data_IF_118217122579
#
_entry.id   IF_118217122579
#
_cell.length_a   1.000
_cell.length_b   1.000
_cell.length_c   1.000
_cell.angle_alpha   90.00
_cell.angle_beta   90.00
_cell.angle_gamma   90.00
#
_symmetry.space_group_name_H-M   'P 1'
#
loop_
_entity.id
_entity.type
_entity.pdbx_description
1 polymer ?
#
# COMPACT_ATOMS: atom_id res chain seq x y z
N UNK A 1 -16.66 87.12 -6.33
CA UNK A 1 -16.03 88.14 -6.61
C UNK A 1 -15.59 87.93 -7.84
N UNK A 2 -16.62 88.96 -9.30
CA UNK A 2 -16.35 90.23 -9.87
C UNK A 2 -15.67 89.71 -11.33
N UNK A 3 -16.30 90.25 -12.03
CA UNK A 3 -16.48 90.96 -13.32
C UNK A 3 -15.73 90.75 -14.48
N UNK A 4 -15.99 91.00 -15.46
CA UNK A 4 -16.79 91.80 -15.80
C UNK A 4 -15.94 91.23 -17.74
N UNK A 5 -16.46 91.60 -19.20
CA UNK A 5 -17.33 92.29 -19.49
C UNK A 5 -16.54 93.41 -20.59
N UNK A 6 -16.76 92.88 -22.09
CA UNK A 6 -16.95 93.81 -22.68
C UNK A 6 -16.63 93.50 -24.00
N UNK A 7 -17.38 93.01 -24.96
CA UNK A 7 -18.04 94.52 -26.24
C UNK A 7 -16.73 95.07 -26.90
N UNK A 8 -17.02 94.82 -28.53
CA UNK A 8 -17.99 95.57 -28.85
C UNK A 8 -16.83 95.51 -30.75
N UNK A 9 -18.01 95.64 -31.78
CA UNK A 9 -18.26 96.40 -32.73
C UNK A 9 -17.23 95.85 -34.45
N UNK A 10 -17.19 96.10 -35.30
CA UNK A 10 -17.76 96.69 -36.38
C UNK A 10 -17.53 96.21 -37.49
N UNK A 11 -18.30 95.31 -38.53
CA UNK A 11 -18.35 95.46 -39.95
C UNK A 11 -17.73 95.54 -40.82
N UNK A 12 -17.34 94.48 -42.00
CA UNK A 12 -17.72 95.31 -43.37
C UNK A 12 -18.18 94.06 -44.62
N UNK A 13 -18.81 94.65 -45.03
CA UNK A 13 -19.30 93.40 -46.63
C UNK A 13 -18.21 93.37 -47.57
N UNK A 14 -17.66 92.40 -47.93
CA UNK A 14 -17.78 92.23 -49.34
C UNK A 14 -18.00 91.29 -50.27
N UNK A 15 -18.65 90.97 -51.25
CA UNK A 15 -19.42 89.71 -51.77
C UNK A 15 -18.26 89.47 -52.99
N UNK A 16 -18.16 88.15 -52.59
CA UNK A 16 -16.89 87.48 -53.91
C UNK A 16 -17.56 85.84 -54.48
N UNK A 17 -18.13 85.73 -55.23
CA UNK A 17 -18.76 84.85 -56.05
C UNK A 17 -17.52 83.61 -55.98
N UNK A 18 -16.91 82.42 -55.26
CA UNK A 18 -15.92 81.47 -55.98
C UNK A 18 -16.63 80.21 -55.87
N UNK A 19 -16.59 79.78 -56.82
CA UNK A 19 -17.05 78.03 -57.28
C UNK A 19 -16.72 76.96 -55.72
N UNK A 20 -17.73 76.00 -55.65
CA UNK A 20 -17.15 74.56 -54.95
C UNK A 20 -16.36 73.74 -55.41
N UNK A 21 -15.28 73.14 -55.11
CA UNK A 21 -14.43 71.94 -55.20
C UNK A 21 -15.38 70.82 -54.63
N UNK A 22 -16.06 70.11 -55.04
CA UNK A 22 -16.49 68.94 -54.75
C UNK A 22 -15.58 67.65 -53.95
N UNK A 23 -15.11 68.35 -52.83
CA UNK A 23 -14.27 67.51 -51.64
C UNK A 23 -15.02 65.78 -51.55
N UNK A 24 -14.05 65.21 -52.26
CA UNK A 24 -14.63 63.62 -51.99
C UNK A 24 -14.59 62.93 -50.52
N UNK A 25 -15.74 62.46 -49.89
CA UNK A 25 -15.60 62.38 -49.03
C UNK A 25 -14.63 60.79 -48.45
N UNK A 26 -13.88 61.19 -47.70
CA UNK A 26 -12.38 60.45 -47.65
C UNK A 26 -13.45 59.36 -45.75
N UNK A 27 -13.63 57.94 -46.87
CA UNK A 27 -14.32 57.00 -45.55
C UNK A 27 -13.56 57.43 -44.60
N UNK A 28 -14.55 57.09 -43.23
CA UNK A 28 -13.70 57.05 -41.65
C UNK A 28 -12.59 55.98 -42.08
N UNK A 29 -11.28 56.00 -41.39
CA UNK A 29 -10.66 54.41 -41.46
C UNK A 29 -11.45 53.38 -40.60
N UNK A 30 -11.35 52.18 -41.39
CA UNK A 30 -12.14 51.24 -40.26
C UNK A 30 -11.44 50.60 -39.32
N UNK A 31 -11.73 50.89 -37.78
CA UNK A 31 -11.37 50.63 -36.77
C UNK A 31 -10.48 48.91 -37.07
N UNK A 32 -9.62 49.06 -37.21
CA UNK A 32 -8.87 47.95 -36.56
C UNK A 32 -9.02 47.08 -35.70
N UNK A 33 -9.57 46.07 -35.35
CA UNK A 33 -10.21 45.08 -34.08
C UNK A 33 -8.33 44.48 -33.81
N UNK A 34 -7.92 44.25 -33.06
CA UNK A 34 -7.11 43.21 -33.14
C UNK A 34 -7.40 41.96 -32.37
N UNK A 35 -7.60 41.28 -33.00
CA UNK A 35 -7.79 39.62 -32.73
C UNK A 35 -6.61 39.12 -32.02
N UNK A 36 -6.70 38.67 -30.86
CA UNK A 36 -5.98 38.37 -30.11
C UNK A 36 -6.80 36.60 -29.69
N UNK A 37 -5.79 35.90 -30.87
CA UNK A 37 -6.13 34.49 -30.78
C UNK A 37 -6.04 34.34 -29.37
N UNK A 38 -7.46 33.50 -29.16
CA UNK A 38 -7.79 33.09 -27.98
C UNK A 38 -7.27 31.99 -27.75
N UNK A 39 -5.77 31.60 -26.58
CA UNK A 39 -5.39 30.57 -25.99
C UNK A 39 -6.54 29.74 -25.42
N UNK A 40 -6.35 28.59 -25.90
CA UNK A 40 -7.62 27.56 -24.88
C UNK A 40 -6.82 27.26 -23.87
N UNK A 41 -6.72 28.67 -22.53
CA UNK A 41 -5.94 27.93 -21.17
C UNK A 41 -7.29 26.05 -21.28
N UNK A 42 -5.98 25.06 -21.09
CA UNK A 42 -6.40 23.85 -20.73
C UNK A 42 -6.59 23.87 -18.81
N UNK A 43 -7.95 24.75 -18.26
CA UNK A 43 -8.62 24.71 -17.17
C UNK A 43 -9.05 23.13 -16.71
N UNK A 44 -7.94 22.82 -16.29
CA UNK A 44 -8.53 21.31 -15.66
C UNK A 44 -8.62 21.95 -14.09
N UNK A 45 -10.13 21.79 -14.13
CA UNK A 45 -10.35 21.73 -12.71
C UNK A 45 -9.55 20.89 -11.76
N UNK A 46 -9.19 21.53 -10.75
CA UNK A 46 -8.52 21.18 -9.49
C UNK A 46 -9.23 20.48 -8.45
N UNK A 47 -10.00 19.87 -7.96
CA UNK A 47 -10.39 19.66 -6.71
C UNK A 47 -9.77 19.27 -5.50
N UNK A 48 -9.87 19.71 -4.12
CA UNK A 48 -9.44 19.71 -3.49
C UNK A 48 -10.12 18.58 -2.24
N UNK A 49 -10.34 18.05 -1.70
CA UNK A 49 -10.44 16.93 -1.03
C UNK A 49 -9.57 16.90 0.41
N UNK A 50 -9.78 16.17 1.71
CA UNK A 50 -8.90 16.04 2.65
C UNK A 50 -8.88 14.94 2.47
N UNK A 51 -7.43 14.08 2.55
CA UNK A 51 -6.83 12.94 2.44
C UNK A 51 -6.04 12.69 4.29
N UNK A 52 -6.26 11.35 4.18
CA UNK A 52 -5.36 10.82 5.47
C UNK A 52 -4.39 9.40 4.32
N UNK A 53 -2.97 9.95 5.09
CA UNK A 53 -2.38 9.64 4.67
C UNK A 53 -1.78 7.78 5.51
N UNK A 54 -2.04 6.72 4.80
CA UNK A 54 -2.18 5.42 5.47
C UNK A 54 -0.83 4.54 4.93
N UNK A 55 -0.56 3.74 5.51
CA UNK A 55 0.24 2.74 5.34
C UNK A 55 -0.27 1.43 4.35
N UNK A 56 0.28 0.75 3.46
CA UNK A 56 -0.14 -0.65 2.54
C UNK A 56 -0.25 -1.45 3.53
N UNK A 57 0.77 -1.29 4.39
CA UNK A 57 1.03 -2.40 5.48
C UNK A 57 1.44 -2.41 6.75
N UNK A 58 0.70 -3.05 7.67
CA UNK A 58 1.03 -2.30 9.10
C UNK A 58 1.34 -4.01 9.46
N UNK A 59 2.15 -4.33 10.63
CA UNK A 59 2.11 -5.69 11.39
C UNK A 59 2.87 -5.68 12.72
N UNK A 60 2.20 -5.71 13.44
CA UNK A 60 2.57 -6.14 14.99
C UNK A 60 3.04 -7.15 15.10
N UNK A 61 4.48 -7.04 15.03
CA UNK A 61 5.47 -8.65 15.53
C UNK A 61 4.72 -9.41 17.23
N UNK A 62 4.40 -10.38 17.55
CA UNK A 62 4.31 -10.96 18.07
C UNK A 62 5.13 -12.31 18.33
N UNK A 63 5.33 -12.67 19.89
CA UNK A 63 6.01 -14.03 20.09
C UNK A 63 5.29 -15.30 20.29
N UNK A 64 5.58 -16.11 19.32
CA UNK A 64 4.79 -17.08 18.92
C UNK A 64 4.72 -18.34 20.04
N UNK A 65 5.71 -18.30 20.85
CA UNK A 65 6.70 -19.23 22.09
C UNK A 65 6.77 -17.97 22.96
N UNK A 66 6.89 -18.83 24.17
CA UNK A 66 7.27 -18.29 25.94
C UNK A 66 8.86 -18.61 25.67
N UNK A 67 9.68 -17.56 26.29
CA UNK A 67 11.00 -17.05 26.13
C UNK A 67 11.69 -16.65 26.94
N UNK A 68 13.01 -15.97 27.20
CA UNK A 68 13.37 -14.67 27.45
C UNK A 68 14.31 -14.09 26.11
N UNK A 69 14.16 -13.08 25.85
CA UNK A 69 14.65 -12.36 24.87
C UNK A 69 15.99 -12.11 25.01
N UNK A 70 16.35 -12.78 23.99
CA UNK A 70 18.02 -13.02 24.09
C UNK A 70 19.13 -11.60 23.51
N UNK A 71 18.23 -11.52 22.43
CA UNK A 71 19.15 -10.46 21.58
C UNK A 71 18.24 -9.27 20.26
N UNK A 72 18.12 -8.39 20.30
CA UNK A 72 17.45 -7.38 19.53
C UNK A 72 18.81 -6.94 18.49
N UNK A 73 18.40 -7.27 17.00
CA UNK A 73 19.64 -7.44 16.04
C UNK A 73 18.91 -5.83 15.31
N UNK A 74 17.93 -5.13 15.16
CA UNK A 74 17.76 -4.20 14.74
C UNK A 74 17.59 -2.48 15.61
N UNK A 75 17.88 -1.67 14.99
CA UNK A 75 18.01 0.13 15.56
C UNK A 75 16.74 0.48 15.37
N UNK A 76 16.32 1.23 16.45
CA UNK A 76 14.34 1.27 16.54
C UNK A 76 14.63 2.75 15.93
N UNK A 77 13.15 2.68 14.47
CA UNK A 77 13.68 3.60 13.55
C UNK A 77 13.55 3.10 12.38
N UNK A 78 14.51 2.40 12.43
CA UNK A 78 15.29 2.07 11.25
C UNK A 78 14.34 1.11 9.87
N UNK A 79 15.29 1.22 8.40
CA UNK A 79 14.22 0.55 7.73
C UNK A 79 14.19 -0.80 7.81
N UNK A 80 13.80 -1.82 8.03
CA UNK A 80 14.02 -3.16 7.98
C UNK A 80 13.51 -3.75 6.85
N UNK A 81 14.17 -4.91 6.06
CA UNK A 81 13.64 -5.38 5.18
C UNK A 81 12.93 -6.97 5.36
N UNK A 82 11.93 -7.20 4.34
CA UNK A 82 11.28 -8.50 4.89
C UNK A 82 12.38 -9.82 5.08
N UNK A 83 12.66 -10.35 6.08
CA UNK A 83 13.27 -11.35 6.15
C UNK A 83 14.31 -11.20 7.00
N UNK A 84 14.86 -9.98 6.92
CA UNK A 84 15.93 -9.52 8.45
C UNK A 84 15.36 -10.29 9.82
N UNK A 85 16.74 -10.48 10.26
CA UNK A 85 16.14 -11.08 11.75
C UNK A 85 16.21 -9.86 12.84
N UNK A 86 14.76 -10.07 13.40
CA UNK A 86 14.93 -9.14 14.54
C UNK A 86 15.22 -8.90 15.70
N UNK A 87 14.49 -10.49 16.38
CA UNK A 87 14.99 -11.13 17.67
C UNK A 87 15.24 -12.08 17.85
N UNK A 88 15.80 -12.65 18.77
CA UNK A 88 16.13 -13.71 18.88
C UNK A 88 15.97 -14.27 20.21
N UNK A 89 15.04 -15.30 20.47
CA UNK A 89 14.26 -15.52 21.95
C UNK A 89 15.30 -17.00 22.45
N UNK A 90 15.99 -17.02 23.56
CA UNK A 90 16.44 -18.31 24.08
C UNK A 90 15.84 -19.29 23.56
N UNK A 91 16.69 -19.54 23.49
CA UNK A 91 16.61 -21.13 22.26
C UNK A 91 17.02 -22.97 23.02
N UNK A 92 17.74 -22.41 23.83
CA UNK A 92 18.67 -23.76 24.79
C UNK A 92 17.31 -24.89 24.57
N UNK A 93 16.39 -24.89 25.12
CA UNK A 93 15.20 -25.99 25.95
C UNK A 93 14.61 -26.39 24.26
N UNK A 94 14.00 -25.31 23.47
CA UNK A 94 13.72 -25.75 22.02
C UNK A 94 14.65 -26.63 21.50
N UNK A 95 15.68 -26.20 21.24
CA UNK A 95 16.99 -26.92 20.61
C UNK A 95 17.02 -29.16 21.44
N UNK A 96 17.28 -28.21 22.45
CA UNK A 96 17.29 -29.72 23.57
C UNK A 96 16.20 -30.89 23.14
N UNK A 97 14.66 -30.14 22.84
CA UNK A 97 13.60 -30.88 22.47
C UNK A 97 13.28 -31.27 20.98
N UNK A 98 13.84 -30.41 19.80
CA UNK A 98 14.39 -30.56 18.38
C UNK A 98 15.09 -31.90 18.73
N UNK A 99 16.03 -31.85 18.85
CA UNK A 99 17.02 -33.01 19.43
C UNK A 99 16.90 -34.43 19.99
N UNK A 100 15.94 -34.24 20.52
CA UNK A 100 15.25 -35.64 21.30
C UNK A 100 14.15 -35.98 20.43
N UNK A 101 13.73 -35.03 19.80
CA UNK A 101 12.50 -35.78 18.90
C UNK A 101 13.05 -36.65 17.33
N UNK A 102 14.00 -35.76 17.11
CA UNK A 102 15.00 -36.55 15.93
C UNK A 102 15.69 -37.44 16.48
N UNK A 103 16.00 -37.85 18.06
CA UNK A 103 16.75 -38.87 18.36
C UNK A 103 14.76 -40.00 18.30
N UNK A 104 14.13 -39.59 18.80
CA UNK A 104 12.90 -40.73 18.79
C UNK A 104 13.28 -41.56 17.15
N UNK A 105 12.76 -40.00 16.30
CA UNK A 105 12.58 -40.49 14.78
C UNK A 105 13.61 -41.87 14.32
N UNK A 106 14.93 -41.62 14.89
CA UNK A 106 15.78 -42.62 14.54
C UNK A 106 15.77 -43.85 14.65
N UNK A 107 15.45 -43.86 16.41
CA UNK A 107 14.77 -45.24 17.19
C UNK A 107 13.63 -45.66 16.28
N UNK A 108 12.64 -45.47 16.20
CA UNK A 108 11.53 -46.04 15.14
C UNK A 108 11.80 -46.09 13.61
N UNK A 109 12.55 -45.23 13.05
CA UNK A 109 13.14 -45.68 11.98
C UNK A 109 14.20 -47.33 11.78
N UNK A 110 15.03 -47.53 12.92
CA UNK A 110 15.64 -48.67 13.04
C UNK A 110 14.41 -49.96 13.39
N UNK A 111 13.77 -49.65 14.57
CA UNK A 111 12.17 -50.44 14.63
C UNK A 111 11.73 -51.03 13.12
N UNK A 112 11.41 -50.01 12.32
CA UNK A 112 10.56 -49.84 10.77
C UNK A 112 11.87 -50.94 10.22
N UNK A 113 13.06 -50.70 9.96
CA UNK A 113 13.52 -51.50 9.25
C UNK A 113 13.67 -52.89 9.53
N UNK A 114 14.42 -53.36 10.76
CA UNK A 114 13.60 -54.72 11.71
C UNK A 114 11.87 -55.30 11.04
N UNK A 115 11.55 -54.67 11.16
CA UNK A 115 9.84 -54.67 10.98
C UNK A 115 9.77 -54.87 9.61
N UNK A 116 10.07 -54.55 8.72
CA UNK A 116 10.14 -54.90 7.30
C UNK A 116 10.96 -56.12 6.64
N UNK A 117 12.25 -56.12 7.82
CA UNK A 117 13.24 -57.17 7.33
C UNK A 117 12.47 -58.97 7.64
N UNK A 118 11.68 -58.33 8.75
CA UNK A 118 11.09 -59.31 9.13
C UNK A 118 9.52 -60.13 8.67
N UNK A 119 8.96 -59.13 7.96
CA UNK A 119 8.09 -59.02 7.40
C UNK A 119 7.97 -59.66 6.13
N UNK A 120 9.24 -59.12 5.39
CA UNK A 120 9.73 -59.94 3.99
C UNK A 120 10.06 -61.55 4.09
N UNK A 121 10.23 -62.08 5.29
CA UNK A 121 11.40 -63.16 5.87
C UNK A 121 10.10 -63.77 6.11
N UNK A 122 9.06 -63.69 6.64
CA UNK A 122 8.07 -64.15 7.05
C UNK A 122 7.10 -64.30 5.88
N UNK A 123 6.95 -63.49 4.99
CA UNK A 123 6.18 -63.94 3.61
C UNK A 123 6.75 -64.74 2.66
N UNK A 124 8.00 -64.69 2.76
CA UNK A 124 8.91 -65.66 2.07
C UNK A 124 8.34 -67.20 2.62
N UNK A 125 8.81 -67.78 3.69
CA UNK A 125 8.35 -68.49 4.74
C UNK A 125 6.64 -69.13 4.56
N UNK A 126 5.80 -67.92 4.73
CA UNK A 126 4.59 -68.09 4.23
C UNK A 126 4.42 -69.18 2.64
N UNK A 127 4.77 -68.52 2.05
CA UNK A 127 4.80 -68.64 0.69
C UNK A 127 5.37 -70.05 0.15
N UNK A 128 6.57 -70.68 1.03
CA UNK A 128 6.66 -71.65 0.94
C UNK A 128 6.11 -72.82 1.90
N UNK A 129 4.93 -72.42 2.19
CA UNK A 129 4.53 -73.05 3.60
C UNK A 129 5.09 -73.47 4.76
N UNK A 130 5.90 -72.77 5.09
CA UNK A 130 7.12 -73.19 6.13
C UNK A 130 6.18 -72.56 7.98
N UNK A 131 6.01 -71.44 7.80
CA UNK A 131 4.81 -70.86 8.86
C UNK A 131 3.47 -70.61 8.52
N UNK A 132 2.77 -70.39 10.03
CA UNK A 132 1.34 -70.25 9.95
C UNK A 132 0.79 -68.66 9.65
N UNK A 133 -0.60 -68.76 8.88
CA UNK A 133 -0.64 -67.29 8.25
C UNK A 133 -0.90 -66.65 9.44
N UNK A 134 -0.76 -66.93 11.09
CA UNK A 134 -1.42 -65.94 12.22
C UNK A 134 -0.09 -65.68 11.85
N UNK A 135 1.27 -65.70 12.10
CA UNK A 135 2.87 -65.47 12.36
C UNK A 135 3.09 -64.59 11.04
N UNK A 136 2.63 -64.84 9.76
CA UNK A 136 2.48 -64.21 8.90
C UNK A 136 2.04 -62.44 8.84
N UNK A 137 0.58 -62.97 9.35
CA UNK A 137 -0.45 -61.65 10.05
C UNK A 137 -0.31 -60.94 11.33
N UNK A 138 0.73 -61.24 12.29
CA UNK A 138 1.65 -60.63 13.09
C UNK A 138 2.44 -59.53 12.45
N UNK A 139 3.51 -60.08 11.79
CA UNK A 139 4.55 -59.49 11.10
C UNK A 139 4.34 -58.72 10.41
N UNK A 140 3.00 -58.72 9.16
CA UNK A 140 1.83 -57.87 8.78
C UNK A 140 1.46 -56.47 9.49
N UNK A 141 0.66 -56.80 10.75
CA UNK A 141 0.34 -56.08 12.13
C UNK A 141 1.85 -54.89 12.38
N UNK A 142 2.68 -55.98 12.60
CA UNK A 142 3.97 -55.14 13.32
C UNK A 142 4.41 -54.34 12.51
N UNK A 143 4.79 -54.28 11.32
CA UNK A 143 4.94 -53.52 10.18
C UNK A 143 4.36 -52.05 10.27
N UNK A 144 3.06 -52.61 9.64
CA UNK A 144 1.80 -51.38 9.90
C UNK A 144 1.68 -50.52 11.06
N UNK A 145 2.11 -51.16 11.79
CA UNK A 145 2.02 -49.97 13.40
C UNK A 145 3.26 -49.20 13.48
N UNK A 146 4.67 -50.34 13.16
CA UNK A 146 5.81 -49.58 13.31
C UNK A 146 5.68 -48.13 12.36
N UNK A 147 5.23 -48.43 10.57
CA UNK A 147 4.66 -47.05 9.52
C UNK A 147 3.85 -46.36 10.61
N UNK A 148 2.62 -46.62 11.12
CA UNK A 148 2.29 -45.33 11.91
C UNK A 148 2.98 -44.86 12.79
N UNK A 149 3.80 -45.17 13.71
CA UNK A 149 4.65 -44.51 14.61
C UNK A 149 5.38 -43.90 14.14
N UNK A 150 6.19 -44.38 12.88
CA UNK A 150 7.41 -43.86 12.36
C UNK A 150 6.25 -42.12 11.88
N UNK A 151 5.40 -42.33 11.15
CA UNK A 151 4.35 -40.77 10.44
C UNK A 151 3.88 -40.08 12.43
N UNK A 152 4.17 -40.99 13.49
CA UNK A 152 3.53 -39.84 14.67
C UNK A 152 4.85 -39.55 14.83
N UNK A 153 6.28 -39.79 14.50
CA UNK A 153 7.45 -39.97 14.95
C UNK A 153 7.82 -37.98 13.83
N UNK A 154 7.65 -38.36 13.19
CA UNK A 154 7.95 -37.49 12.42
C UNK A 154 7.04 -35.91 12.36
N UNK A 155 5.85 -36.37 12.66
CA UNK A 155 5.19 -35.04 13.02
C UNK A 155 5.33 -34.75 14.20
N UNK A 156 6.37 -35.03 15.12
CA UNK A 156 6.81 -34.49 16.28
C UNK A 156 8.02 -34.09 16.11
N UNK A 157 8.98 -33.90 15.21
CA UNK A 157 9.52 -33.97 14.54
C UNK A 157 9.74 -32.11 13.97
N UNK A 158 8.48 -32.05 12.99
CA UNK A 158 7.72 -30.82 12.69
C UNK A 158 7.51 -30.26 13.92
N UNK A 159 6.99 -30.43 14.66
CA UNK A 159 6.27 -29.47 15.66
C UNK A 159 7.26 -28.85 16.47
N UNK A 160 8.82 -29.68 17.11
CA UNK A 160 9.70 -29.53 18.05
C UNK A 160 10.32 -28.55 16.82
N UNK A 161 10.71 -28.78 15.47
CA UNK A 161 11.26 -27.56 14.29
C UNK A 161 10.71 -26.77 14.34
N UNK A 162 9.55 -26.35 14.19
CA UNK A 162 8.62 -25.34 14.17
C UNK A 162 8.93 -24.50 15.33
N UNK A 163 8.74 -24.82 16.41
CA UNK A 163 9.21 -24.57 17.92
C UNK A 163 10.21 -23.47 17.51
N UNK A 164 11.49 -24.40 17.31
CA UNK A 164 12.72 -24.15 17.33
C UNK A 164 12.93 -22.79 16.51
N UNK A 165 12.27 -22.77 15.58
CA UNK A 165 12.26 -21.80 14.75
C UNK A 165 11.30 -20.73 14.77
N UNK A 166 10.52 -20.70 15.41
CA UNK A 166 10.28 -19.73 16.08
C UNK A 166 10.75 -18.37 17.06
N UNK A 167 12.03 -18.92 17.93
CA UNK A 167 12.50 -18.54 18.64
C UNK A 167 13.23 -17.43 17.68
N UNK A 168 13.39 -17.47 17.22
CA UNK A 168 14.10 -16.27 15.76
C UNK A 168 12.85 -15.95 15.11
N UNK A 169 12.58 -14.66 15.19
CA UNK A 169 11.56 -13.57 15.10
C UNK A 169 11.86 -12.80 13.57
N UNK A 170 11.64 -13.07 12.60
CA UNK A 170 11.79 -12.10 11.36
C UNK A 170 11.22 -10.97 10.74
N UNK A 171 11.34 -10.21 10.13
CA UNK A 171 10.22 -9.25 10.05
C UNK A 171 9.48 -9.58 8.60
N UNK A 172 8.12 -9.51 8.46
CA UNK A 172 7.32 -10.29 7.40
C UNK A 172 7.12 -9.59 6.17
N UNK A 173 7.67 -7.98 6.56
CA UNK A 173 7.29 -7.12 5.48
C UNK A 173 8.80 -5.72 5.82
N UNK A 174 8.94 -5.60 4.24
CA UNK A 174 9.48 -3.97 4.37
C UNK A 174 8.91 -3.01 4.55
N UNK A 175 9.56 -2.52 6.07
CA UNK A 175 9.10 -1.02 6.61
C UNK A 175 9.76 -1.22 7.73
N UNK A 176 9.57 0.49 8.42
CA UNK A 176 10.17 1.15 9.25
C UNK A 176 9.71 0.51 10.67
N UNK A 177 10.58 0.07 11.31
CA UNK A 177 10.55 -0.81 12.11
C UNK A 177 9.99 0.80 13.62
N UNK A 178 9.07 0.05 14.92
CA UNK A 178 8.91 0.52 15.73
C UNK A 178 9.86 0.43 16.80
N UNK A 179 9.71 1.11 17.98
CA UNK A 179 10.32 0.94 19.33
C UNK A 179 10.42 -0.44 20.16
N UNK A 180 11.46 -1.03 20.20
CA UNK A 180 11.03 -2.54 20.75
C UNK A 180 10.07 -2.24 22.01
N UNK A 181 8.96 -2.94 22.22
CA UNK A 181 7.84 -2.72 23.64
C UNK A 181 9.09 -3.55 24.64
N UNK A 182 10.21 -4.41 24.09
CA UNK A 182 10.61 -5.48 25.48
C UNK A 182 11.81 -5.20 25.11
N UNK A 183 12.58 -4.97 26.43
CA UNK A 183 14.31 -4.82 26.32
C UNK A 183 14.91 -6.59 26.42
N UNK A 184 16.32 -6.32 25.76
CA UNK A 184 16.78 -7.84 26.24
C UNK A 184 16.94 -8.35 27.91
N UNK A 185 16.80 -9.53 27.81
CA UNK A 185 16.55 -10.64 29.43
C UNK A 185 14.86 -10.40 29.75
N UNK A 186 14.02 -9.72 29.25
CA UNK A 186 12.52 -9.51 29.71
C UNK A 186 12.11 -11.08 28.80
N UNK A 187 11.30 -11.20 29.62
CA UNK A 187 10.35 -12.84 29.40
C UNK A 187 9.36 -12.15 28.51
N UNK A 188 9.02 -13.01 27.58
CA UNK A 188 7.88 -13.23 26.70
C UNK A 188 7.22 -14.46 26.44
N UNK A 189 5.53 -13.73 26.12
CA UNK A 189 4.72 -15.17 25.92
C UNK A 189 3.86 -14.60 24.63
N UNK A 190 3.14 -16.00 23.94
CA UNK A 190 2.20 -15.32 23.20
C UNK A 190 0.85 -14.69 23.27
N UNK A 191 0.64 -14.23 24.58
CA UNK A 191 -0.10 -13.38 25.41
C UNK A 191 0.20 -12.25 25.40
N UNK A 192 1.77 -12.24 25.51
CA UNK A 192 2.38 -10.44 25.70
C UNK A 192 1.73 -9.91 24.34
N UNK A 193 2.14 -7.98 24.60
CA UNK A 193 1.70 -7.26 23.33
C UNK A 193 3.01 -7.54 22.69
N UNK A 194 2.15 -6.73 21.67
CA UNK A 194 3.69 -6.54 20.52
C UNK A 194 4.93 -6.46 20.82
N UNK A 195 5.83 -7.16 20.55
CA UNK A 195 7.59 -6.80 20.52
C UNK A 195 7.74 -5.32 19.72
N UNK A 196 7.59 -5.25 18.53
CA UNK A 196 7.39 -4.24 17.78
C UNK A 196 6.43 -4.14 16.98
N UNK A 197 6.12 -3.38 16.00
CA UNK A 197 5.22 -2.91 14.73
C UNK A 197 6.31 -2.56 13.33
N UNK A 198 6.10 -3.20 12.38
CA UNK A 198 6.77 -2.81 11.09
C UNK A 198 5.73 -2.32 10.36
N UNK A 199 5.97 -0.93 10.13
CA UNK A 199 5.30 0.16 8.92
C UNK A 199 5.68 0.12 8.00
N UNK A 200 4.97 0.02 6.71
CA UNK A 200 5.38 0.08 4.82
C UNK A 200 4.90 1.30 4.89
N UNK A 201 6.34 1.99 4.63
CA UNK A 201 6.24 3.72 4.42
C UNK A 201 6.52 3.70 2.82
N UNK A 202 6.79 3.07 2.36
CA UNK A 202 7.73 3.39 0.41
C UNK A 202 6.87 1.26 -0.43
N UNK A 203 6.14 1.82 -1.28
CA UNK A 203 4.82 2.68 -1.25
C UNK A 203 3.70 2.99 -0.53
N UNK A 204 3.15 4.51 -0.72
CA UNK A 204 2.45 4.68 0.67
C UNK A 204 0.43 5.08 0.22
N UNK A 205 -0.10 4.51 1.01
CA UNK A 205 -1.56 5.58 0.43
C UNK A 205 -1.97 6.97 0.80
N UNK A 206 -2.75 7.20 0.10
CA UNK A 206 -3.83 8.69 0.71
C UNK A 206 -4.57 7.90 0.23
N UNK A 207 -5.69 8.27 0.89
CA UNK A 207 -7.35 7.74 1.48
C UNK A 207 -8.07 9.09 1.69
N UNK A 208 -8.81 9.02 1.13
CA UNK A 208 -9.81 10.10 0.65
C UNK A 208 -11.51 9.87 0.23
N UNK A 209 -12.41 10.42 0.27
CA UNK A 209 -13.31 10.51 -0.19
C UNK A 209 -14.07 11.69 -1.00
N UNK A 210 -14.25 11.13 -2.28
CA UNK A 210 -15.15 12.32 -3.40
C UNK A 210 -16.74 11.77 -3.43
N UNK A 211 -17.43 12.70 -3.71
CA UNK A 211 -19.12 12.80 -3.72
C UNK A 211 -19.29 11.91 -5.11
N UNK A 212 -20.45 11.24 -4.82
CA UNK A 212 -21.03 10.32 -5.93
C UNK A 212 -21.59 11.21 -7.24
N UNK A 213 -21.58 12.73 -6.81
CA UNK A 213 -21.76 13.55 -7.68
C UNK A 213 -20.77 13.72 -8.76
N UNK A 214 -19.69 14.11 -7.95
CA UNK A 214 -18.08 14.30 -8.53
C UNK A 214 -17.50 13.12 -9.45
N UNK A 215 -17.72 11.97 -8.64
CA UNK A 215 -17.34 10.57 -9.29
C UNK A 215 -18.01 10.91 -10.91
N UNK A 216 -19.22 10.99 -10.48
CA UNK A 216 -19.86 10.60 -11.90
C UNK A 216 -19.88 11.93 -13.27
N UNK A 217 -19.58 13.20 -12.70
CA UNK A 217 -19.64 14.43 -13.61
C UNK A 217 -18.34 13.77 -14.09
N UNK A 218 -17.16 13.68 -13.55
CA UNK A 218 -15.49 13.73 -14.32
C UNK A 218 -15.36 12.94 -14.44
N UNK A 219 -16.19 11.46 -14.60
CA UNK A 219 -15.10 9.98 -14.39
C UNK A 219 -16.23 9.37 -15.09
N UNK A 220 -17.66 9.09 -14.88
CA UNK A 220 -18.52 8.05 -14.81
C UNK A 220 -18.49 6.77 -14.16
N UNK A 221 -17.52 6.27 -14.63
CA UNK A 221 -17.53 4.79 -14.44
C UNK A 221 -15.62 4.79 -13.59
N UNK A 222 -15.69 3.57 -12.80
CA UNK A 222 -14.34 3.40 -12.06
C UNK A 222 -13.20 3.58 -13.05
N UNK A 223 -13.11 2.28 -13.97
CA UNK A 223 -11.75 2.59 -15.04
C UNK A 223 -11.83 3.42 -15.43
N UNK A 224 -12.80 4.28 -16.04
CA UNK A 224 -12.37 5.83 -16.80
C UNK A 224 -11.34 6.60 -15.40
N UNK A 225 -12.49 6.48 -14.24
CA UNK A 225 -11.38 7.07 -13.05
C UNK A 225 -9.83 6.45 -12.96
N UNK A 226 -9.78 5.80 -12.89
CA UNK A 226 -8.30 4.60 -12.52
C UNK A 226 -7.26 5.20 -13.51
N UNK A 227 -8.04 5.24 -14.92
CA UNK A 227 -7.40 5.56 -16.19
C UNK A 227 -6.79 7.23 -16.08
N UNK A 228 -8.26 8.06 -15.58
CA UNK A 228 -7.57 9.79 -16.08
C UNK A 228 -7.46 10.63 -15.13
N UNK A 229 -8.08 10.05 -13.81
CA UNK A 229 -7.84 11.10 -12.37
C UNK A 229 -5.59 10.67 -12.08
N UNK A 230 -5.07 12.09 -12.16
CA UNK A 230 -4.22 12.69 -11.69
C UNK A 230 -4.58 13.24 -10.42
N UNK A 231 -3.73 12.53 -9.58
CA UNK A 231 -3.85 12.72 -7.83
C UNK A 231 -2.60 13.70 -7.71
N UNK A 232 -2.40 14.19 -6.98
CA UNK A 232 -1.29 15.55 -6.22
C UNK A 232 -2.12 15.44 -4.15
N UNK A 233 -0.66 15.84 -4.04
CA UNK A 233 -1.07 15.86 -2.81
C UNK A 233 -0.54 17.52 -2.22
N UNK A 234 -1.12 17.93 -1.56
CA UNK A 234 -0.61 19.06 -0.70
C UNK A 234 -0.33 18.67 0.80
N UNK A 235 0.39 19.21 1.16
CA UNK A 235 1.42 18.84 2.49
C UNK A 235 0.90 20.03 3.54
N UNK A 236 0.52 20.13 4.80
CA UNK A 236 0.19 21.09 5.63
C UNK A 236 1.00 22.26 5.61
N UNK A 237 2.13 22.27 4.93
CA UNK A 237 2.50 23.16 4.87
C UNK A 237 2.48 24.07 4.06
N UNK A 238 1.78 23.90 2.52
CA UNK A 238 1.23 24.30 1.88
C UNK A 238 1.70 23.71 0.35
N UNK A 239 3.73 23.03 0.86
CA UNK A 239 3.86 22.29 -0.84
C UNK A 239 3.55 21.23 -1.18
N UNK A 240 3.37 21.26 -2.46
CA UNK A 240 3.12 20.25 -3.36
C UNK A 240 4.00 19.34 -3.02
N UNK A 241 3.30 17.94 -2.55
CA UNK A 241 4.20 16.82 -3.35
C UNK A 241 4.88 16.56 -4.38
N UNK A 242 5.93 16.68 -4.76
CA UNK A 242 6.95 16.50 -5.71
C UNK A 242 6.51 15.02 -6.68
N UNK A 243 5.63 14.02 -6.40
CA UNK A 243 5.42 13.02 -7.05
C UNK A 243 3.99 12.97 -6.76
N UNK A 244 3.46 12.56 -8.33
CA UNK A 244 1.80 12.12 -8.51
C UNK A 244 1.75 10.97 -7.69
N UNK A 245 0.72 10.22 -7.76
CA UNK A 245 -0.55 9.25 -7.27
C UNK A 245 -1.25 9.04 -8.08
N UNK A 246 -1.57 7.93 -8.35
CA UNK A 246 -2.14 6.82 -9.00
C UNK A 246 -3.67 6.39 -7.94
N UNK A 247 -4.89 6.11 -8.68
CA UNK A 247 -5.67 5.65 -8.04
C UNK A 247 -5.93 4.03 -8.49
N UNK A 248 -5.50 3.48 -7.49
CA UNK A 248 -5.13 1.81 -7.26
C UNK A 248 -6.80 1.10 -6.56
N UNK A 249 -6.93 1.67 -5.78
CA UNK A 249 -8.59 1.19 -5.50
C UNK A 249 -9.37 2.17 -4.95
N UNK A 250 -10.71 1.52 -4.91
CA UNK A 250 -11.92 2.15 -4.37
C UNK A 250 -12.70 1.33 -3.53
N UNK A 251 -13.03 2.35 -2.82
CA UNK A 251 -14.44 1.44 -2.27
C UNK A 251 -15.64 0.34 -3.34
N UNK A 252 -16.02 -0.67 -2.82
CA UNK A 252 -17.30 -1.40 -3.62
C UNK A 252 -18.18 -0.79 -3.66
N UNK A 253 -18.45 0.24 -2.14
CA UNK A 253 -19.52 0.97 -1.94
C UNK A 253 -19.80 2.46 -1.83
N UNK A 254 -20.63 3.19 -2.33
CA UNK A 254 -20.93 3.99 -1.97
C UNK A 254 -21.40 4.17 -0.07
N UNK A 255 -20.85 5.30 0.51
CA UNK A 255 -21.48 5.01 1.95
C UNK A 255 -23.01 6.04 1.97
N UNK A 256 -23.70 5.21 2.47
CA UNK A 256 -25.19 5.78 2.30
C UNK A 256 -25.58 6.94 3.19
N UNK A 257 -24.75 7.53 4.49
CA UNK A 257 -24.73 8.55 5.16
C UNK A 257 -24.15 9.65 4.34
N UNK A 258 -23.06 9.86 4.06
CA UNK A 258 -21.95 10.72 3.33
C UNK A 258 -22.44 10.88 1.55
N UNK A 259 -23.06 10.07 1.24
CA UNK A 259 -23.04 9.68 -0.40
C UNK A 259 -21.77 10.01 -1.05
N UNK A 260 -21.21 9.01 -0.16
CA UNK A 260 -19.28 9.92 -0.68
C UNK A 260 -18.93 8.49 -1.19
N UNK A 261 -17.69 7.99 -2.24
CA UNK A 261 -16.81 7.09 -2.89
C UNK A 261 -15.49 6.82 -2.11
N UNK A 262 -14.70 6.31 -0.85
CA UNK A 262 -14.05 6.17 -0.65
C UNK A 262 -12.66 5.70 -1.86
N UNK A 263 -10.96 6.18 -1.63
CA UNK A 263 -10.78 5.58 -2.77
C UNK A 263 -9.47 6.07 -1.75
N UNK A 264 -8.14 5.25 -2.82
CA UNK A 264 -6.90 4.93 -2.04
C UNK A 264 -5.87 5.72 -3.79
N UNK A 265 -5.37 6.72 -3.35
CA UNK A 265 -3.93 6.71 -4.36
C UNK A 265 -2.52 6.62 -3.72
N UNK A 266 -1.80 5.59 -4.78
CA UNK A 266 -0.74 5.17 -4.06
C UNK A 266 0.38 6.38 -4.53
N UNK A 267 1.62 6.94 -3.75
CA UNK A 267 2.42 7.71 -4.01
C UNK A 267 3.81 6.63 -3.45
N UNK A 268 4.75 6.88 -4.38
CA UNK A 268 5.97 6.90 -3.91
C UNK A 268 6.57 7.76 -2.91
N UNK A 269 7.61 7.49 -1.71
CA UNK A 269 7.47 7.55 -0.74
C UNK A 269 9.22 7.80 -0.43
N UNK A 270 10.03 7.68 -1.24
CA UNK A 270 11.53 7.53 -1.11
C UNK A 270 12.08 8.39 -0.17
N UNK A 271 11.82 9.47 0.35
CA UNK A 271 12.04 10.61 1.10
C UNK A 271 11.75 10.53 2.87
N UNK A 272 10.55 8.87 2.68
CA UNK A 272 9.82 9.11 3.92
C UNK A 272 9.31 10.16 4.10
N UNK A 273 8.63 11.35 3.73
CA UNK A 273 8.16 12.54 3.99
C UNK A 273 6.66 12.55 3.85
N UNK A 274 6.20 11.47 3.67
CA UNK A 274 4.48 11.23 3.98
C UNK A 274 4.96 10.09 4.77
N UNK A 275 4.22 10.43 6.05
CA UNK A 275 3.87 9.67 7.25
C UNK A 275 2.78 9.24 7.72
N UNK A 276 2.75 7.69 7.90
CA UNK A 276 1.44 7.67 8.16
C UNK A 276 0.31 7.78 9.23
N UNK A 277 -0.61 8.14 9.49
CA UNK A 277 -1.47 8.82 10.54
C UNK A 277 -1.56 10.61 9.99
N UNK A 278 -1.01 10.69 9.44
CA UNK A 278 -0.74 12.44 8.68
C UNK A 278 -1.93 12.70 7.49
N UNK A 279 -2.47 13.95 7.64
CA UNK A 279 -3.88 14.79 6.76
C UNK A 279 -3.05 15.31 5.79
N UNK A 280 -3.19 15.45 4.52
CA UNK A 280 -2.97 16.16 3.39
C UNK A 280 -4.21 16.69 2.70
N UNK A 281 -3.94 17.92 2.01
CA UNK A 281 -5.29 18.06 0.94
C UNK A 281 -4.79 17.61 -0.37
N UNK A 282 -5.77 16.34 -0.83
CA UNK A 282 -5.58 15.83 -2.09
C UNK A 282 -5.89 16.73 -3.37
N UNK A 283 -5.31 16.94 -4.28
CA UNK A 283 -5.64 17.75 -5.48
C UNK A 283 -6.11 16.80 -6.54
N UNK A 284 -7.02 16.46 -6.94
CA UNK A 284 -7.60 15.90 -7.85
C UNK A 284 -8.39 16.37 -9.02
N UNK A 285 -7.99 15.94 -10.00
CA UNK A 285 -8.06 16.89 -11.74
C UNK A 285 -8.09 15.42 -12.46
N UNK A 286 -8.92 15.90 -13.58
CA UNK A 286 -9.42 14.76 -14.43
C UNK A 286 -8.43 15.12 -16.21
N UNK A 287 -7.70 14.18 -16.64
CA UNK A 287 -7.25 14.57 -17.87
C UNK A 287 -7.88 14.53 -18.98
N UNK A 288 -9.39 14.33 -18.65
CA UNK A 288 -10.26 14.30 -19.53
C UNK A 288 -10.40 15.94 -20.23
N UNK A 289 -9.53 16.45 -20.77
CA UNK A 289 -10.02 17.75 -21.70
C UNK A 289 -11.46 17.34 -22.59
N UNK A 290 -12.29 17.77 -21.85
CA UNK A 290 -13.81 18.19 -22.53
C UNK A 290 -13.69 19.63 -23.27
N UNK A 291 -13.18 19.73 -24.44
CA UNK A 291 -13.51 21.65 -24.85
C UNK A 291 -14.62 21.36 -24.56
N UNK A 292 -14.83 22.79 -23.56
CA UNK A 292 -15.62 23.61 -23.33
C UNK A 292 -16.27 24.17 -24.63
N UNK A 293 -17.84 24.11 -24.98
CA UNK A 293 -18.78 24.80 -26.34
C UNK A 293 -18.29 26.26 -26.08
N UNK A 294 -17.94 26.96 -26.95
CA UNK A 294 -17.96 28.26 -27.23
C UNK A 294 -19.72 28.98 -26.72
N UNK A 295 -19.56 29.65 -25.78
CA UNK A 295 -20.93 30.45 -25.77
C UNK A 295 -21.07 31.80 -26.51
#
# INVERSE_FOLDING_TARGET
MSYKMNRLLMTLAVLGTISAPLCAQQGAPTPTVAVEKATLLKDTEVRKYVGHIEAIQSVSLQARISGVIYEIKFKEGELVKKGDLLFVIEDTTYRAQARSAEATLNQIRAELDYAKCDFVRQENLYNKKAVSQAVYEEAKRLLKTTEAKLSQAEAQVLDANNSLSYTKIYAPITGIISKATYTVGNYVTPSSKALADIVQVTPIYTRFAISERDFLKNFGTIPALRKNALVRIQLPDGRIYAKSGKVVLTDNKVDSETGSLTMWAEFENPDQMLVPGGYATVLLSSELNKPMPAG
#
